data_IF_788953969929
#
_entry.id   IF_788953969929
#
_cell.length_a   1.000
_cell.length_b   1.000
_cell.length_c   1.000
_cell.angle_alpha   90.00
_cell.angle_beta   90.00
_cell.angle_gamma   90.00
#
_symmetry.space_group_name_H-M   'P 1'
#
loop_
_entity.id
_entity.type
_entity.pdbx_description
1 polymer ?
#
# COMPACT_ATOMS: atom_id res chain seq x y z
N UNK A 1 2.44 3.14 1.65
CA UNK A 1 1.42 1.43 1.43
C UNK A 1 1.92 1.42 0.56
N UNK A 2 2.43 0.21 -0.01
CA UNK A 2 2.38 -0.54 -1.33
C UNK A 2 1.13 -1.34 -1.09
N UNK A 3 0.09 -1.08 -2.25
CA UNK A 3 -0.51 -1.98 -1.88
C UNK A 3 -0.69 -3.04 -2.85
N UNK A 4 -0.17 -4.07 -2.65
CA UNK A 4 -0.16 -5.47 -3.14
C UNK A 4 -1.44 -6.36 -3.36
N UNK A 5 -2.19 -5.93 -3.40
CA UNK A 5 -4.09 -6.58 -4.38
C UNK A 5 -3.68 -7.91 -4.48
N UNK A 6 -3.56 -9.21 -4.21
CA UNK A 6 -3.81 -10.37 -5.00
C UNK A 6 -5.48 -10.43 -4.99
N UNK A 7 -5.98 -9.97 -6.22
CA UNK A 7 -6.91 -10.01 -6.82
C UNK A 7 -6.85 -10.05 -8.49
N UNK A 8 -6.59 -11.53 -8.82
CA UNK A 8 -6.14 -12.29 -9.96
C UNK A 8 -8.06 -11.49 -11.41
N UNK A 9 -6.72 -9.94 -11.86
CA UNK A 9 -7.51 -9.80 -13.01
C UNK A 9 -6.45 -10.40 -14.09
N UNK A 10 -7.59 -11.37 -15.24
CA UNK A 10 -6.98 -11.78 -16.03
C UNK A 10 -6.48 -10.75 -16.71
N UNK A 11 -5.28 -10.74 -17.48
CA UNK A 11 -4.81 -9.89 -18.04
C UNK A 11 -3.14 -9.14 -17.80
N UNK A 12 -2.78 -9.05 -16.70
CA UNK A 12 -1.67 -8.53 -16.32
C UNK A 12 -0.69 -9.21 -16.47
N UNK A 13 0.80 -9.33 -17.02
CA UNK A 13 1.52 -10.16 -16.82
C UNK A 13 2.55 -9.55 -15.67
N UNK A 14 2.81 -9.79 -14.86
CA UNK A 14 4.10 -10.03 -14.26
C UNK A 14 4.43 -8.74 -13.23
N UNK A 15 4.64 -8.94 -12.15
CA UNK A 15 5.37 -8.24 -11.01
C UNK A 15 6.52 -8.76 -11.03
N UNK A 16 7.60 -7.89 -11.82
CA UNK A 16 8.92 -8.29 -11.78
C UNK A 16 9.55 -7.83 -10.15
N UNK A 17 9.89 -9.02 -9.93
CA UNK A 17 10.96 -8.27 -8.01
C UNK A 17 12.26 -8.55 -8.65
N UNK A 18 12.87 -7.28 -8.38
CA UNK A 18 14.56 -7.44 -8.77
C UNK A 18 14.81 -7.97 -7.88
N UNK A 19 15.20 -9.22 -7.20
CA UNK A 19 16.16 -9.65 -6.21
C UNK A 19 17.34 -9.81 -5.99
N UNK A 20 17.66 -8.63 -5.70
CA UNK A 20 19.28 -8.18 -4.76
C UNK A 20 19.59 -9.43 -4.14
N UNK A 21 20.31 -10.62 -4.48
CA UNK A 21 20.52 -11.80 -3.78
C UNK A 21 20.92 -11.05 -2.69
N UNK A 22 21.99 -10.20 -2.42
CA UNK A 22 22.71 -9.62 -1.11
C UNK A 22 21.55 -9.79 0.13
N UNK A 23 20.85 -8.26 -0.04
CA UNK A 23 19.92 -7.73 1.06
C UNK A 23 18.68 -9.03 1.12
N UNK A 24 17.91 -9.92 0.03
CA UNK A 24 17.29 -10.81 0.40
C UNK A 24 17.51 -11.58 1.70
N UNK A 25 19.12 -12.36 1.41
CA UNK A 25 19.28 -13.39 2.48
C UNK A 25 19.59 -13.22 3.64
N UNK A 26 19.81 -11.37 3.54
CA UNK A 26 20.66 -11.05 4.93
C UNK A 26 19.63 -10.44 5.73
N UNK A 27 18.80 -9.62 4.85
CA UNK A 27 17.56 -8.86 6.56
C UNK A 27 16.27 -8.99 5.60
N UNK A 28 15.86 -9.92 4.43
CA UNK A 28 15.01 -10.28 4.18
C UNK A 28 13.90 -9.35 3.32
N UNK A 29 14.79 -8.04 2.83
CA UNK A 29 14.35 -6.94 2.33
C UNK A 29 14.15 -7.30 0.64
N UNK A 30 12.93 -7.24 0.16
CA UNK A 30 12.98 -7.30 -1.31
C UNK A 30 12.74 -5.92 -1.32
N UNK A 31 13.15 -5.40 -2.93
CA UNK A 31 13.11 -4.58 -3.62
C UNK A 31 12.17 -4.86 -5.15
N UNK A 32 11.62 -3.84 -5.11
CA UNK A 32 10.73 -3.86 -6.61
C UNK A 32 10.58 -2.67 -7.21
N UNK A 33 10.09 -2.63 -8.61
CA UNK A 33 9.89 -1.65 -9.29
C UNK A 33 8.17 -1.92 -9.81
N UNK A 34 7.44 -0.36 -9.15
CA UNK A 34 5.73 -0.51 -9.06
C UNK A 34 5.49 -0.03 -10.57
N UNK A 35 5.24 -1.10 -11.30
CA UNK A 35 4.83 -0.80 -12.80
C UNK A 35 3.28 -0.55 -13.04
N UNK A 36 2.51 -0.35 -12.17
CA UNK A 36 0.84 0.22 -12.05
C UNK A 36 0.37 0.15 -10.23
N UNK A 37 -0.65 0.91 -10.00
CA UNK A 37 -1.32 1.28 -9.20
C UNK A 37 -2.72 1.11 -9.36
N UNK A 38 -3.65 1.48 -7.80
CA UNK A 38 -4.98 1.29 -8.15
C UNK A 38 -5.11 1.44 -7.31
N UNK A 39 -6.67 2.33 -6.49
CA UNK A 39 -7.25 3.03 -5.65
C UNK A 39 -8.53 2.73 -5.93
N UNK A 40 -9.33 2.82 -4.59
CA UNK A 40 -10.52 2.96 -4.75
C UNK A 40 -11.03 4.57 -5.12
N UNK A 41 -12.00 4.95 -5.71
CA UNK A 41 -11.98 6.37 -6.56
C UNK A 41 -12.87 7.29 -5.41
N UNK A 42 -13.41 6.56 -4.40
CA UNK A 42 -14.01 7.04 -3.42
C UNK A 42 -13.12 8.25 -2.38
N UNK A 43 -12.14 7.30 -2.10
CA UNK A 43 -10.93 7.89 -0.95
C UNK A 43 -9.67 8.33 -1.94
N UNK A 44 -9.34 7.93 -2.91
CA UNK A 44 -8.35 8.60 -3.47
C UNK A 44 -8.42 9.03 -4.97
N UNK A 45 -8.95 10.16 -4.53
CA UNK A 45 -9.66 11.99 -5.59
C UNK A 45 -8.50 12.48 -6.39
N UNK A 46 -8.66 12.76 -7.26
CA UNK A 46 -7.75 13.75 -7.53
C UNK A 46 -6.09 14.09 -7.39
N UNK A 47 -5.35 12.57 -7.46
CA UNK A 47 -4.49 12.26 -6.98
C UNK A 47 -3.82 12.20 -5.38
N UNK A 48 -5.03 12.68 -4.66
CA UNK A 48 -4.92 12.77 -3.13
C UNK A 48 -5.87 11.98 -2.22
N UNK A 49 -5.21 11.62 -1.07
CA UNK A 49 -6.52 10.46 -0.02
C UNK A 49 -7.37 11.53 0.36
N UNK A 50 -8.43 11.43 0.40
CA UNK A 50 -10.04 11.82 0.84
C UNK A 50 -10.41 10.86 2.00
N UNK A 51 -10.29 10.61 3.33
CA UNK A 51 -10.88 9.93 4.11
C UNK A 51 -12.22 11.24 4.79
N UNK A 52 -13.05 10.73 4.40
CA UNK A 52 -14.25 11.49 4.91
C UNK A 52 -15.46 10.59 5.84
N UNK A 53 -15.05 9.19 5.56
CA UNK A 53 -15.72 8.24 6.75
C UNK A 53 -14.46 7.03 7.31
N UNK A 54 -14.46 6.72 8.30
CA UNK A 54 -13.88 6.18 8.64
C UNK A 54 -13.51 4.59 8.55
N UNK A 55 -14.31 4.13 7.47
CA UNK A 55 -14.50 2.46 6.94
C UNK A 55 -13.51 2.24 6.00
N UNK A 56 -12.71 3.20 5.02
CA UNK A 56 -12.11 3.18 3.85
C UNK A 56 -10.94 3.77 4.51
N UNK A 57 -10.27 3.75 5.86
CA UNK A 57 -9.16 4.40 6.36
C UNK A 57 -8.35 3.00 6.12
N UNK A 58 -6.97 3.26 5.94
CA UNK A 58 -5.64 2.81 6.55
C UNK A 58 -5.46 2.13 7.53
N UNK A 59 -5.14 1.24 7.84
CA UNK A 59 -5.07 0.33 8.73
C UNK A 59 -3.65 0.37 9.11
N UNK A 60 -3.11 0.60 10.42
CA UNK A 60 -1.87 0.35 10.95
C UNK A 60 -1.48 -0.35 12.31
N UNK A 61 -0.68 -1.90 11.99
CA UNK A 61 -0.66 -2.57 12.96
C UNK A 61 0.61 -2.39 14.15
N UNK A 62 -0.46 -2.06 15.03
CA UNK A 62 0.92 -1.97 16.12
C UNK A 62 1.04 -3.12 17.21
N UNK A 63 1.04 -4.66 16.88
CA UNK A 63 1.26 -5.43 17.63
C UNK A 63 -0.28 -6.45 18.06
N UNK A 64 0.34 -7.58 18.68
CA UNK A 64 -0.73 -8.37 19.75
C UNK A 64 -2.01 -8.48 18.58
N UNK A 65 -2.48 -8.00 17.35
CA UNK A 65 -3.51 -8.19 16.85
C UNK A 65 -4.09 -6.96 16.70
N UNK A 66 -3.46 -6.14 17.33
CA UNK A 66 -4.23 -4.51 17.61
C UNK A 66 -3.73 -3.81 16.58
N UNK A 67 -4.70 -2.16 15.87
CA UNK A 67 -4.89 -1.79 15.07
C UNK A 67 -5.03 -0.60 14.95
N UNK A 68 -4.37 0.70 14.41
CA UNK A 68 -5.56 1.78 14.42
C UNK A 68 -5.75 2.06 13.03
N UNK A 69 -7.04 3.25 12.87
CA UNK A 69 -6.84 3.63 11.75
C UNK A 69 -6.09 5.08 11.40
N UNK A 70 -5.49 5.72 10.28
CA UNK A 70 -5.25 7.06 9.80
C UNK A 70 -6.25 7.58 10.63
N UNK A 71 -5.40 8.66 10.95
CA UNK A 71 -6.36 10.06 11.84
C UNK A 71 -6.33 10.89 11.07
N UNK A 72 -6.94 12.04 11.52
CA UNK A 72 -7.58 13.46 10.63
C UNK A 72 -6.27 14.11 10.37
N UNK A 73 -6.49 14.63 8.66
CA UNK A 73 -5.71 15.43 7.98
C UNK A 73 -5.07 16.50 8.60
N UNK A 74 -3.90 16.57 8.49
CA UNK A 74 -3.44 18.09 9.14
C UNK A 74 -2.52 18.65 7.58
N UNK A 75 -3.04 19.71 7.87
CA UNK A 75 -2.19 20.30 6.72
C UNK A 75 -0.93 21.59 6.96
N UNK A 76 0.46 21.51 6.50
CA UNK A 76 1.25 22.47 7.07
C UNK A 76 1.00 24.10 6.45
N UNK A 77 1.11 25.16 7.32
CA UNK A 77 1.36 26.21 7.13
C UNK A 77 2.41 26.92 6.51
#
# INVERSE_FOLDING_TARGET
MVCLWSRKMSGVDGVSIATCDFCAREYDTLFGEVVSAAADARVFVEGRWQFDDDKLNTLHHLGAGTFVTSGKRVTAG
#
